data_IF_447770996064
#
_entry.id   IF_447770996064
#
_cell.length_a   1.000
_cell.length_b   1.000
_cell.length_c   1.000
_cell.angle_alpha   90.00
_cell.angle_beta   90.00
_cell.angle_gamma   90.00
#
_symmetry.space_group_name_H-M   'P 1'
#
loop_
_entity.id
_entity.type
_entity.pdbx_description
1 polymer ?
#
# COMPACT_ATOMS: atom_id res chain seq x y z
N UNK A 1 -13.27 -11.72 7.44
CA UNK A 1 -13.64 -12.24 6.22
C UNK A 1 -12.21 -11.44 5.20
N UNK A 2 -11.28 -12.18 4.43
CA UNK A 2 -10.56 -11.67 4.07
C UNK A 2 -10.57 -11.39 2.30
N UNK A 3 -11.86 -10.28 2.34
CA UNK A 3 -12.08 -9.60 1.03
C UNK A 3 -10.69 -8.99 0.22
N UNK A 4 -10.68 -9.16 -1.21
CA UNK A 4 -10.54 -8.62 -2.16
C UNK A 4 -10.54 -7.24 -2.28
N UNK A 5 -10.37 -5.74 -1.92
CA UNK A 5 -10.38 -4.53 -2.43
C UNK A 5 -9.96 -4.67 -3.49
N UNK A 6 -11.09 -4.03 -4.51
CA UNK A 6 -11.40 -4.12 -6.34
C UNK A 6 -11.01 -2.89 -6.48
N UNK A 7 -10.98 -1.75 -5.90
CA UNK A 7 -11.65 -0.50 -5.82
C UNK A 7 -10.05 0.64 -5.85
N UNK A 8 -9.95 1.54 -6.86
CA UNK A 8 -8.43 2.34 -6.98
C UNK A 8 -7.85 2.87 -6.10
N UNK A 9 -7.03 2.21 -5.60
CA UNK A 9 -6.11 2.47 -4.46
C UNK A 9 -4.46 3.61 -5.21
N UNK A 10 -4.32 4.99 -3.86
CA UNK A 10 -3.21 6.00 -4.16
C UNK A 10 -2.10 4.97 -3.63
N UNK A 11 -2.03 3.72 -3.25
CA UNK A 11 -1.14 3.33 -2.94
C UNK A 11 -0.57 1.88 -3.85
N UNK A 12 -1.43 1.43 -4.53
CA UNK A 12 -1.52 0.52 -5.81
C UNK A 12 -1.33 1.12 -6.86
N UNK A 13 -1.31 1.96 -7.17
CA UNK A 13 -1.02 3.31 -8.06
C UNK A 13 0.05 3.83 -8.45
N UNK A 14 0.72 4.17 -7.18
CA UNK A 14 2.04 4.71 -6.54
C UNK A 14 3.08 3.45 -7.14
N UNK A 15 2.61 1.81 -6.76
CA UNK A 15 3.14 1.30 -6.82
C UNK A 15 3.54 0.75 -8.40
N UNK A 16 2.53 1.11 -9.10
CA UNK A 16 2.72 0.47 -10.19
C UNK A 16 3.22 1.94 -10.79
N UNK A 17 3.48 3.09 -10.58
CA UNK A 17 4.32 4.00 -11.07
C UNK A 17 5.54 3.97 -10.74
N UNK A 18 5.92 2.86 -9.51
CA UNK A 18 7.73 2.56 -9.59
C UNK A 18 7.76 1.52 -10.37
N UNK A 19 6.92 0.62 -10.63
CA UNK A 19 6.74 -0.79 -11.18
C UNK A 19 7.50 0.09 -12.59
N UNK A 20 7.17 1.05 -13.32
CA UNK A 20 7.78 1.57 -14.85
C UNK A 20 8.74 2.02 -14.89
N UNK A 21 9.33 1.82 -13.73
CA UNK A 21 11.08 2.33 -13.68
C UNK A 21 12.08 1.64 -12.78
N UNK A 22 11.08 0.37 -12.10
CA UNK A 22 12.02 -0.49 -11.58
C UNK A 22 11.44 -2.04 -11.85
N UNK A 23 12.16 -2.65 -10.94
CA UNK A 23 12.41 -4.49 -11.08
C UNK A 23 11.23 -4.74 -10.02
N UNK A 24 10.36 -5.50 -10.53
CA UNK A 24 9.11 -6.03 -9.78
C UNK A 24 9.20 -6.36 -8.37
N UNK A 25 10.46 -7.03 -8.07
CA UNK A 25 10.79 -7.40 -6.75
C UNK A 25 11.51 -6.28 -5.77
N UNK A 26 11.63 -5.67 -6.03
CA UNK A 26 11.94 -3.93 -5.30
C UNK A 26 10.67 -2.99 -4.92
N UNK A 27 9.65 -3.56 -6.09
CA UNK A 27 8.58 -2.89 -6.10
C UNK A 27 7.76 -3.56 -4.90
N UNK A 28 7.68 -4.70 -4.81
CA UNK A 28 6.62 -5.40 -4.18
C UNK A 28 7.29 -4.93 -2.40
N UNK A 29 8.24 -4.99 -2.39
CA UNK A 29 9.23 -4.89 -0.65
C UNK A 29 8.88 -3.21 -0.56
N UNK A 30 9.38 -2.35 -1.35
CA UNK A 30 8.83 -0.82 -1.25
C UNK A 30 7.52 -0.76 -0.77
N UNK A 31 6.41 -1.23 -1.63
CA UNK A 31 4.76 -1.40 -1.27
C UNK A 31 5.19 -2.28 -0.11
N UNK A 32 5.56 -3.49 0.15
CA UNK A 32 5.11 -4.05 2.11
C UNK A 32 5.58 -2.94 3.20
N UNK A 33 6.78 -1.69 3.04
CA UNK A 33 7.01 -1.03 3.54
C UNK A 33 6.62 -0.03 3.90
N UNK A 34 5.72 0.88 2.52
CA UNK A 34 4.94 1.92 2.78
C UNK A 34 3.79 1.32 3.74
N UNK A 35 2.94 -0.03 3.32
CA UNK A 35 1.96 -0.24 3.99
C UNK A 35 2.31 -0.79 5.19
N UNK A 36 3.47 -0.96 5.93
CA UNK A 36 3.58 -1.39 7.22
C UNK A 36 3.95 -0.01 8.13
N UNK A 37 4.39 1.02 7.61
CA UNK A 37 4.38 2.66 8.06
C UNK A 37 2.77 2.94 8.11
N UNK A 38 2.15 2.59 6.93
CA UNK A 38 0.33 3.17 7.21
C UNK A 38 -0.06 2.56 8.17
N UNK A 39 0.10 1.10 8.49
CA UNK A 39 -0.52 0.18 9.36
C UNK A 39 -0.49 0.64 10.83
N UNK A 40 1.46 1.32 11.34
CA UNK A 40 1.77 1.10 12.41
C UNK A 40 1.26 2.47 12.85
N UNK A 41 0.86 3.65 11.69
CA UNK A 41 0.63 5.01 11.99
C UNK A 41 -1.07 4.73 12.70
N UNK A 42 -1.57 3.93 12.02
CA UNK A 42 -2.68 3.66 12.09
C UNK A 42 -3.95 3.19 13.42
N UNK A 43 -2.70 1.92 13.83
CA UNK A 43 -2.44 1.57 15.32
C UNK A 43 -1.97 2.11 15.91
N UNK A 44 -1.27 3.43 15.73
CA UNK A 44 -0.94 4.31 17.12
C UNK A 44 -2.33 5.28 17.54
N UNK A 45 -2.85 5.76 16.26
CA UNK A 45 -3.47 6.59 16.05
C UNK A 45 -4.59 6.50 16.44
N UNK A 46 -5.41 4.91 16.22
CA UNK A 46 -6.99 4.67 16.55
C UNK A 46 -7.50 4.89 15.69
N UNK A 47 -7.14 4.83 14.30
CA UNK A 47 -7.34 5.24 12.54
C UNK A 47 -8.04 4.42 12.13
N UNK A 48 -8.80 4.02 11.06
CA UNK A 48 -9.09 3.14 10.15
C UNK A 48 -8.52 3.39 8.91
N UNK A 49 -8.50 2.30 8.26
CA UNK A 49 -8.31 2.38 6.90
C UNK A 49 -9.21 3.49 5.87
N UNK A 50 -8.87 4.34 4.91
CA UNK A 50 -9.44 4.80 4.38
C UNK A 50 -8.80 5.04 2.64
N UNK A 51 -9.82 4.27 2.17
CA UNK A 51 -9.58 4.27 0.75
C UNK A 51 -9.94 4.98 0.19
N UNK A 52 -9.16 6.28 -0.36
CA UNK A 52 -9.81 7.57 -0.69
C UNK A 52 -9.19 7.44 -2.38
#
# INVERSE_FOLDING_TARGET
MLTRYKGALKLKDWALAIAQRSNMRKVRIALARRLAVIMHAMLNTDTDFHAA
#
